data_IF_554519225873
#
_entry.id   IF_554519225873
#
_cell.length_a   1.000
_cell.length_b   1.000
_cell.length_c   1.000
_cell.angle_alpha   90.00
_cell.angle_beta   90.00
_cell.angle_gamma   90.00
#
_symmetry.space_group_name_H-M   'P 1'
#
loop_
_entity.id
_entity.type
_entity.pdbx_description
1 polymer ?
#
# COMPACT_ATOMS: atom_id res chain seq x y z
N UNK A 1 -1.48 25.02 0.78
CA UNK A 1 -2.07 24.75 1.71
C UNK A 1 -3.18 24.68 1.01
N UNK A 2 -3.97 23.70 0.07
CA UNK A 2 -5.20 24.37 0.01
C UNK A 2 -5.85 23.17 0.48
N UNK A 3 -7.08 23.50 -0.37
CA UNK A 3 -7.86 22.82 -0.75
C UNK A 3 -7.95 21.16 -0.62
N UNK A 4 -8.89 20.61 -0.72
CA UNK A 4 -8.68 19.23 -0.57
C UNK A 4 -8.34 18.56 -2.01
N UNK A 5 -7.73 19.25 -2.90
CA UNK A 5 -7.27 18.48 -4.15
C UNK A 5 -6.23 18.07 -4.27
N UNK A 6 -5.37 17.35 -4.59
CA UNK A 6 -3.85 17.71 -5.00
C UNK A 6 -3.62 16.75 -6.16
N UNK A 7 -3.34 17.10 -6.74
CA UNK A 7 -2.38 16.62 -8.42
C UNK A 7 -0.67 16.26 -8.59
N UNK A 8 -0.39 15.28 -8.67
CA UNK A 8 1.20 15.42 -8.86
C UNK A 8 1.09 14.57 -10.27
N UNK A 9 2.13 15.60 -11.30
CA UNK A 9 2.42 14.61 -12.53
C UNK A 9 3.66 15.20 -12.73
N UNK A 10 4.37 15.90 -11.71
CA UNK A 10 6.21 15.68 -11.56
C UNK A 10 6.98 14.94 -10.86
N UNK A 11 7.77 15.34 -10.54
CA UNK A 11 8.82 14.69 -9.14
C UNK A 11 8.70 15.21 -8.51
N UNK A 12 8.63 14.44 -6.79
CA UNK A 12 8.67 14.85 -5.91
C UNK A 12 10.06 13.94 -5.14
N UNK A 13 10.96 15.02 -4.63
CA UNK A 13 11.71 13.50 -3.97
C UNK A 13 11.89 14.43 -2.31
N UNK A 14 12.02 13.95 -1.37
CA UNK A 14 12.60 14.24 -0.18
C UNK A 14 13.47 13.14 0.89
N UNK A 15 13.49 13.93 1.55
CA UNK A 15 14.62 12.57 2.62
C UNK A 15 14.18 11.83 3.16
N UNK A 16 15.01 11.60 4.34
CA UNK A 16 14.41 10.76 5.36
C UNK A 16 13.27 11.44 6.61
N UNK A 17 12.46 10.95 7.44
CA UNK A 17 11.43 11.52 8.27
C UNK A 17 10.96 12.40 7.58
N UNK A 18 10.39 12.56 6.19
CA UNK A 18 9.69 13.37 5.30
C UNK A 18 8.37 12.92 4.94
N UNK A 19 7.49 14.14 4.20
CA UNK A 19 6.28 13.33 3.69
C UNK A 19 6.69 14.05 2.15
N UNK A 20 6.20 13.13 1.38
CA UNK A 20 5.92 13.64 -0.55
C UNK A 20 4.75 14.62 -0.50
N UNK A 21 3.38 13.99 -0.25
CA UNK A 21 2.26 14.61 -0.48
C UNK A 21 1.53 15.04 0.98
N UNK A 22 1.20 15.38 1.44
CA UNK A 22 0.07 15.82 2.55
C UNK A 22 -1.35 16.35 2.06
N UNK A 23 -2.15 15.96 2.22
CA UNK A 23 -3.56 16.19 1.73
C UNK A 23 -4.75 15.48 2.04
N UNK A 24 -5.79 15.37 1.36
CA UNK A 24 -7.52 15.08 1.34
C UNK A 24 -7.60 14.26 0.15
N UNK A 25 -7.60 14.82 -0.96
CA UNK A 25 -7.85 13.79 -1.78
C UNK A 25 -6.31 13.88 -2.87
N UNK A 26 -5.85 13.24 -3.28
CA UNK A 26 -4.60 13.24 -4.08
C UNK A 26 -4.78 11.95 -5.43
N UNK A 27 -4.45 12.63 -6.46
CA UNK A 27 -3.80 12.34 -8.04
C UNK A 27 -2.30 11.85 -8.08
N UNK A 28 -2.11 10.80 -8.16
CA UNK A 28 -0.73 10.67 -8.01
C UNK A 28 -0.55 10.10 -9.55
N UNK A 29 0.22 10.83 -10.73
CA UNK A 29 0.39 10.39 -11.89
C UNK A 29 2.08 10.65 -12.14
N UNK A 30 2.73 11.32 -11.59
CA UNK A 30 4.04 11.23 -11.19
C UNK A 30 5.11 10.60 -10.46
N UNK A 31 6.24 10.82 -9.98
CA UNK A 31 7.12 10.02 -9.42
C UNK A 31 6.78 10.91 -7.99
N UNK A 32 7.19 9.62 -6.90
CA UNK A 32 7.60 10.14 -5.67
C UNK A 32 8.48 9.57 -4.84
N UNK A 33 9.21 9.97 -4.39
CA UNK A 33 10.63 9.35 -3.88
C UNK A 33 10.62 10.01 -2.60
N UNK A 34 10.79 8.95 -1.12
CA UNK A 34 10.92 9.34 -0.04
C UNK A 34 12.11 9.17 0.29
N UNK A 35 12.80 8.96 1.39
CA UNK A 35 13.49 8.60 2.11
C UNK A 35 13.29 7.44 3.18
N UNK A 36 13.83 7.14 4.34
CA UNK A 36 13.94 6.17 5.64
C UNK A 36 13.15 7.02 6.48
N UNK A 37 12.22 6.15 6.96
CA UNK A 37 11.17 6.60 7.81
C UNK A 37 9.99 7.32 7.14
N UNK A 38 10.03 7.85 5.77
CA UNK A 38 9.48 8.68 4.83
C UNK A 38 7.83 8.42 4.52
N UNK A 39 7.04 9.31 4.27
CA UNK A 39 5.93 8.53 3.65
C UNK A 39 5.64 9.74 2.26
N UNK A 40 5.47 8.77 1.54
CA UNK A 40 5.21 8.94 0.11
C UNK A 40 3.95 10.23 0.03
N UNK A 41 2.60 9.82 0.49
CA UNK A 41 1.29 9.99 0.46
C UNK A 41 0.62 10.00 2.08
N UNK A 42 0.55 10.95 2.31
CA UNK A 42 -0.19 10.94 3.82
C UNK A 42 -1.71 11.29 3.52
N UNK A 43 -2.68 11.17 3.90
CA UNK A 43 -3.99 11.45 3.03
C UNK A 43 -4.87 11.17 4.49
N UNK A 44 -5.58 12.48 4.97
CA UNK A 44 -6.50 12.78 6.12
C UNK A 44 -7.84 12.87 5.65
N UNK A 45 -8.41 12.28 5.19
CA UNK A 45 -9.85 12.30 4.71
C UNK A 45 -10.15 12.41 2.94
N UNK A 46 -9.47 12.35 2.42
CA UNK A 46 -10.06 11.95 0.62
C UNK A 46 -9.65 10.86 -0.24
N UNK A 47 -9.96 10.58 -1.28
CA UNK A 47 -9.59 9.58 -2.10
C UNK A 47 -8.51 9.83 -2.65
N UNK A 48 -7.31 8.38 -2.45
CA UNK A 48 -5.92 8.56 -3.11
C UNK A 48 -6.42 7.57 -4.47
N UNK A 49 -5.98 8.02 -5.33
CA UNK A 49 -5.67 7.72 -6.51
C UNK A 49 -4.00 7.40 -7.24
N UNK A 50 -3.92 6.28 -7.37
CA UNK A 50 -2.31 6.06 -7.94
C UNK A 50 -2.60 5.83 -9.63
N UNK A 51 -2.36 6.92 -10.71
CA UNK A 51 -3.02 6.59 -11.78
C UNK A 51 -2.11 5.14 -12.64
N UNK A 52 -2.25 5.04 -13.72
CA UNK A 52 -1.49 4.22 -14.41
C UNK A 52 0.08 4.48 -14.85
N UNK A 53 0.32 5.98 -14.70
CA UNK A 53 2.19 6.05 -14.44
C UNK A 53 2.19 6.75 -13.16
N UNK A 54 1.81 6.35 -12.38
CA UNK A 54 2.36 6.99 -10.83
C UNK A 54 3.80 5.96 -10.38
N UNK A 55 4.48 6.32 -9.76
CA UNK A 55 5.74 5.96 -9.18
C UNK A 55 5.95 6.24 -7.95
N UNK A 56 5.72 5.41 -7.22
CA UNK A 56 6.56 5.30 -5.99
C UNK A 56 7.61 4.55 -5.12
N UNK A 57 8.54 5.19 -5.10
CA UNK A 57 9.78 4.82 -4.48
C UNK A 57 9.81 4.97 -2.88
N UNK A 58 9.72 4.34 -1.86
CA UNK A 58 9.96 4.23 -0.37
C UNK A 58 11.16 3.64 -0.08
N UNK A 59 11.92 4.60 1.09
CA UNK A 59 12.92 4.33 1.52
C UNK A 59 12.49 3.22 2.30
N UNK A 60 13.83 2.45 3.79
CA UNK A 60 13.77 1.75 4.33
C UNK A 60 13.29 2.29 5.86
N UNK A 61 13.61 0.89 6.49
CA UNK A 61 13.05 1.28 8.23
C UNK A 61 11.44 2.27 8.50
N UNK A 62 10.54 1.72 8.12
CA UNK A 62 9.02 2.22 8.52
C UNK A 62 8.52 2.88 7.22
N UNK A 63 9.42 3.61 6.65
CA UNK A 63 8.65 4.13 5.45
C UNK A 63 7.55 4.05 4.92
N UNK A 64 6.56 4.49 4.59
CA UNK A 64 5.09 4.23 3.98
C UNK A 64 5.16 4.56 2.73
N UNK A 65 4.82 3.94 2.05
CA UNK A 65 4.12 4.30 0.51
C UNK A 65 2.97 5.45 0.60
N UNK A 66 1.92 4.80 0.82
CA UNK A 66 0.76 5.50 1.26
C UNK A 66 0.00 4.88 2.72
N UNK A 67 0.14 6.22 3.30
CA UNK A 67 -0.88 6.07 4.43
C UNK A 67 -1.95 6.95 4.94
N UNK A 68 -2.83 6.45 4.85
CA UNK A 68 -4.65 6.97 5.13
C UNK A 68 -5.06 6.59 6.62
N UNK A 69 -5.36 7.99 7.02
CA UNK A 69 -6.29 8.22 8.43
C UNK A 69 -6.92 8.58 8.52
N UNK A 70 -7.89 8.89 7.19
CA UNK A 70 -9.26 9.50 7.28
C UNK A 70 -10.33 7.98 7.57
N UNK A 71 -11.67 8.77 7.19
CA UNK A 71 -12.95 7.42 7.28
C UNK A 71 -13.56 7.29 5.89
N UNK A 72 -13.97 6.42 5.33
CA UNK A 72 -14.44 6.28 4.13
C UNK A 72 -13.83 6.76 3.00
N UNK A 73 -12.40 6.54 3.23
CA UNK A 73 -11.44 6.67 2.27
C UNK A 73 -10.95 5.44 1.04
N UNK A 74 -11.27 5.77 -0.30
CA UNK A 74 -10.82 4.67 -1.38
C UNK A 74 -9.26 4.99 -1.60
N UNK A 75 -8.59 4.10 -1.79
CA UNK A 75 -7.08 4.14 -2.08
C UNK A 75 -7.06 3.41 -3.37
N UNK A 76 -6.87 3.27 -4.66
CA UNK A 76 -6.59 2.36 -5.91
C UNK A 76 -4.97 2.93 -6.19
N UNK A 77 -4.81 1.73 -6.02
CA UNK A 77 -3.51 1.45 -7.03
C UNK A 77 -3.80 1.17 -8.31
N UNK A 78 -3.87 1.69 -9.41
CA UNK A 78 -3.77 1.33 -11.02
C UNK A 78 -3.26 -0.10 -11.45
N UNK A 79 -3.84 -0.02 -12.73
CA UNK A 79 -3.16 -1.54 -13.67
C UNK A 79 -1.92 -0.11 -13.95
N UNK A 80 -0.65 -0.85 -14.21
CA UNK A 80 0.66 0.23 -14.63
C UNK A 80 1.20 1.14 -13.70
N UNK A 81 0.82 1.57 -12.48
CA UNK A 81 1.50 1.81 -11.60
C UNK A 81 2.44 0.95 -10.53
N UNK A 82 3.41 1.99 -9.95
CA UNK A 82 4.38 0.87 -9.05
C UNK A 82 4.64 1.24 -7.86
N UNK A 83 5.40 0.79 -7.29
CA UNK A 83 5.95 0.70 -5.89
C UNK A 83 7.03 0.01 -5.62
N UNK A 84 8.10 0.72 -5.67
CA UNK A 84 9.20 0.07 -4.67
C UNK A 84 8.96 0.40 -3.28
N UNK A 85 9.40 -0.68 -2.45
CA UNK A 85 9.21 -0.61 -1.16
C UNK A 85 11.00 -1.04 -0.72
N UNK A 86 11.71 -0.17 0.59
CA UNK A 86 12.52 -0.50 0.60
C UNK A 86 11.96 -1.58 1.89
N UNK A 87 13.27 -2.30 2.57
CA UNK A 87 12.80 -3.32 3.65
C UNK A 87 13.08 -2.71 5.09
N UNK A 88 11.99 -3.17 5.86
CA UNK A 88 11.37 -3.28 7.00
C UNK A 88 10.20 -2.10 6.30
N UNK A 89 9.43 -1.85 5.34
CA UNK A 89 8.83 -0.91 5.24
C UNK A 89 7.19 -1.40 4.92
N UNK A 90 6.41 -0.22 4.59
CA UNK A 90 4.86 -0.37 4.22
C UNK A 90 4.55 -0.07 2.99
N UNK A 91 3.87 -0.77 2.00
CA UNK A 91 3.29 -0.15 0.83
C UNK A 91 2.07 0.50 0.84
N UNK A 92 0.84 -0.23 1.41
CA UNK A 92 -0.09 0.83 2.12
C UNK A 92 -0.58 0.55 3.41
N UNK A 93 -0.40 1.55 4.31
CA UNK A 93 -0.69 1.71 5.62
C UNK A 93 -2.29 2.29 6.17
N UNK A 94 -3.45 1.44 6.54
CA UNK A 94 -4.39 2.22 7.04
C UNK A 94 -4.86 2.04 8.36
N UNK A 95 -5.03 3.15 9.21
CA UNK A 95 -5.40 3.67 9.96
C UNK A 95 -7.23 4.05 10.46
N UNK A 96 -7.42 4.31 8.96
CA UNK A 96 -8.64 5.08 9.45
C UNK A 96 -9.69 3.79 9.52
N UNK A 97 -11.33 4.19 9.57
CA UNK A 97 -12.75 3.52 9.45
C UNK A 97 -13.28 3.45 8.61
N UNK A 98 -13.79 2.27 7.86
CA UNK A 98 -14.62 2.35 7.00
C UNK A 98 -13.49 2.59 5.11
N UNK A 99 -12.04 2.32 5.40
CA UNK A 99 -11.68 2.74 4.44
C UNK A 99 -11.75 1.45 3.61
N UNK A 100 -11.14 1.35 1.82
CA UNK A 100 -11.19 0.59 0.97
C UNK A 100 -9.67 0.93 0.18
N UNK A 101 -8.96 -0.40 -0.06
CA UNK A 101 -7.75 -0.32 -0.65
C UNK A 101 -8.11 -1.57 -1.85
N UNK A 102 -8.08 -1.03 -3.00
CA UNK A 102 -7.67 -1.29 -4.08
C UNK A 102 -6.24 -1.39 -5.06
N UNK A 103 -6.01 -2.80 -4.77
CA UNK A 103 -4.59 -2.88 -5.06
C UNK A 103 -4.63 -3.85 -7.21
N UNK A 104 -4.47 -3.00 -8.10
CA UNK A 104 -4.02 -2.96 -9.42
C UNK A 104 -3.29 -3.14 -10.03
N UNK A 105 -2.04 -2.86 -9.12
CA UNK A 105 -0.82 -2.99 -9.71
C UNK A 105 -0.92 -4.47 -10.98
N UNK A 106 0.36 -4.84 -11.72
CA UNK A 106 0.45 -5.97 -12.03
C UNK A 106 0.85 -6.57 -11.66
N UNK A 107 2.33 -6.27 -10.25
CA UNK A 107 2.57 -7.20 -9.48
C UNK A 107 3.27 -6.07 -8.59
N UNK A 108 3.72 -7.20 -7.71
CA UNK A 108 4.84 -6.47 -6.19
C UNK A 108 5.61 -7.40 -6.08
N UNK A 109 6.76 -6.90 -5.81
CA UNK A 109 8.11 -7.84 -5.19
C UNK A 109 8.56 -7.61 -3.95
N UNK A 110 8.38 -7.74 -2.89
CA UNK A 110 8.84 -7.62 -1.92
C UNK A 110 10.28 -8.28 -1.34
N UNK A 111 10.85 -6.95 -0.27
CA UNK A 111 12.61 -7.22 -0.01
C UNK A 111 12.27 -7.83 1.56
N UNK A 112 13.01 -7.58 2.47
CA UNK A 112 12.69 -8.69 3.67
C UNK A 112 12.10 -7.41 4.49
N UNK A 113 11.14 -8.06 5.62
CA UNK A 113 10.42 -7.41 6.32
C UNK A 113 9.20 -6.44 5.77
N UNK A 114 8.81 -6.77 5.23
CA UNK A 114 8.29 -5.77 4.54
C UNK A 114 6.60 -5.84 4.61
N UNK A 115 5.53 -4.95 4.50
CA UNK A 115 4.39 -5.35 4.85
C UNK A 115 4.19 -4.66 3.30
N UNK A 116 3.42 -5.90 2.44
CA UNK A 116 2.58 -4.90 1.10
C UNK A 116 1.29 -3.53 1.92
N UNK A 117 0.22 -4.36 2.06
CA UNK A 117 -1.13 -4.01 2.47
C UNK A 117 -0.98 -4.06 4.02
N UNK A 118 -1.27 -3.26 5.16
CA UNK A 118 -1.49 -2.94 6.53
C UNK A 118 -2.81 -2.04 6.83
N UNK A 119 -3.72 -2.81 7.23
CA UNK A 119 -5.08 -2.28 8.09
C UNK A 119 -5.40 -2.79 8.87
N UNK A 120 -5.68 -1.77 9.89
CA UNK A 120 -6.21 -1.76 11.00
C UNK A 120 -7.82 -1.68 11.50
N UNK A 121 -8.09 -1.37 9.97
CA UNK A 121 -9.77 -1.14 10.11
C UNK A 121 -10.51 -2.24 9.94
N UNK A 122 -11.40 -2.66 11.42
CA UNK A 122 -12.19 -3.55 11.27
C UNK A 122 -13.30 -3.27 10.16
N UNK A 123 -13.87 -2.29 9.56
CA UNK A 123 -14.68 -2.07 9.00
C UNK A 123 -14.61 -2.28 7.83
N UNK A 124 -13.02 -2.33 7.34
CA UNK A 124 -12.80 -1.67 5.97
C UNK A 124 -12.50 -3.00 5.07
N UNK A 125 -12.05 -2.48 3.72
CA UNK A 125 -11.82 -3.73 2.99
C UNK A 125 -10.19 -4.13 1.78
N UNK A 126 -9.84 -4.88 2.12
CA UNK A 126 -8.71 -5.07 1.50
C UNK A 126 -9.18 -5.51 -0.17
N UNK A 127 -8.78 -5.59 -1.43
CA UNK A 127 -9.12 -6.31 -2.66
C UNK A 127 -7.91 -6.10 -3.71
N UNK A 128 -6.74 -7.17 -3.24
CA UNK A 128 -5.86 -7.24 -3.88
C UNK A 128 -6.01 -7.90 -5.35
N UNK A 129 -5.88 -7.75 -6.76
CA UNK A 129 -5.96 -7.75 -8.26
C UNK A 129 -4.17 -8.09 -8.53
N UNK A 130 -3.47 -7.51 -7.21
CA UNK A 130 -2.04 -7.58 -7.69
C UNK A 130 -0.79 -9.21 -7.71
N UNK A 131 -0.31 -9.29 -8.43
CA UNK A 131 0.65 -10.43 -8.34
C UNK A 131 1.25 -10.20 -6.87
N UNK A 132 1.87 -10.75 -5.83
CA UNK A 132 2.63 -10.74 -5.20
C UNK A 132 4.14 -11.98 -5.14
N UNK A 133 5.02 -11.44 -5.36
CA UNK A 133 6.21 -12.35 -4.72
C UNK A 133 7.06 -11.93 -3.55
N UNK A 134 8.10 -12.37 -3.83
CA UNK A 134 9.33 -12.33 -2.35
C UNK A 134 10.76 -12.62 -2.79
N UNK A 135 11.31 -11.44 -2.79
CA UNK A 135 12.94 -12.33 -2.69
C UNK A 135 13.64 -12.44 -1.45
N UNK A 136 12.39 -11.75 -0.26
CA UNK A 136 13.41 -12.01 0.96
C UNK A 136 12.09 -12.71 1.95
N UNK A 137 12.51 -12.12 3.13
CA UNK A 137 11.75 -13.43 4.44
C UNK A 137 11.06 -12.01 5.63
N UNK A 138 10.43 -12.66 6.10
CA UNK A 138 9.44 -12.15 7.10
C UNK A 138 8.79 -10.81 6.81
N UNK A 139 8.08 -11.32 5.46
CA UNK A 139 6.63 -10.48 4.72
C UNK A 139 5.47 -10.62 5.33
N UNK A 140 5.15 -9.63 4.95
CA UNK A 140 3.22 -9.65 4.92
C UNK A 140 2.68 -9.18 3.49
N UNK A 141 2.24 -10.07 3.07
CA UNK A 141 1.09 -9.98 1.83
C UNK A 141 0.40 -8.74 2.38
N UNK A 142 -1.00 -9.48 2.74
CA UNK A 142 -1.69 -8.47 3.19
C UNK A 142 -2.21 -8.78 4.48
N UNK A 143 -2.11 -7.62 5.13
CA UNK A 143 -2.87 -7.72 6.72
C UNK A 143 -4.19 -7.14 7.06
N UNK A 144 -5.43 -7.46 7.23
CA UNK A 144 -6.37 -6.54 7.30
C UNK A 144 -7.26 -6.68 8.39
N UNK A 145 -7.75 -6.19 9.37
CA UNK A 145 -8.63 -6.37 10.29
C UNK A 145 -9.95 -6.60 10.50
N UNK A 146 -10.17 -5.99 8.71
CA UNK A 146 -11.53 -5.96 8.13
C UNK A 146 -11.74 -7.29 6.92
N UNK A 147 -12.24 -7.00 5.69
CA UNK A 147 -12.68 -7.86 5.06
C UNK A 147 -11.07 -7.68 3.90
N UNK A 148 -10.78 -9.00 3.37
CA UNK A 148 -9.89 -9.14 2.22
C UNK A 148 -10.42 -9.90 1.25
N UNK A 149 -10.29 -9.51 0.42
CA UNK A 149 -10.71 -10.84 -1.44
C UNK A 149 -9.20 -10.62 -1.59
N UNK A 150 -8.51 -11.94 -1.96
CA UNK A 150 -7.55 -11.71 -2.77
C UNK A 150 -7.88 -12.59 -4.33
N UNK A 151 -7.60 -11.79 -5.22
CA UNK A 151 -7.94 -12.50 -6.34
C UNK A 151 -6.68 -12.41 -7.22
N UNK A 152 -5.41 -12.23 -7.42
CA UNK A 152 -4.17 -12.57 -7.63
C UNK A 152 -3.34 -13.76 -6.94
N UNK A 153 -2.36 -14.15 -7.62
CA UNK A 153 -1.15 -15.36 -6.95
C UNK A 153 -0.11 -14.49 -5.83
N UNK A 154 -0.19 -15.22 -5.04
CA UNK A 154 0.65 -14.76 -3.28
C UNK A 154 1.57 -15.63 -3.71
N UNK A 155 3.00 -15.67 -3.94
CA UNK A 155 4.18 -16.38 -4.14
C UNK A 155 5.32 -15.89 -3.48
N UNK A 156 5.49 -16.40 -2.35
CA UNK A 156 7.05 -15.87 -1.69
C UNK A 156 8.03 -16.46 -1.24
N UNK A 157 7.85 -17.73 -2.58
CA UNK A 157 8.98 -18.56 -2.77
C UNK A 157 9.08 -19.57 -1.16
N UNK A 158 10.85 -19.39 -1.04
CA UNK A 158 11.54 -20.19 0.01
C UNK A 158 11.80 -19.61 1.27
N UNK A 159 11.69 -17.92 0.99
CA UNK A 159 11.96 -16.68 2.09
C UNK A 159 11.31 -17.64 3.05
N UNK A 160 11.65 -17.56 4.67
CA UNK A 160 11.67 -18.12 5.72
C UNK A 160 10.50 -16.82 6.27
N UNK A 161 9.37 -17.09 7.49
CA UNK A 161 8.85 -16.47 8.24
C UNK A 161 8.11 -15.20 6.98
N UNK A 162 7.66 -16.02 5.79
CA UNK A 162 6.77 -15.03 4.94
C UNK A 162 5.06 -15.67 5.30
N UNK A 163 4.44 -14.29 5.02
CA UNK A 163 2.99 -14.92 5.20
C UNK A 163 2.14 -13.87 4.49
N UNK A 164 1.43 -14.68 3.43
CA UNK A 164 0.51 -14.48 2.40
C UNK A 164 -0.30 -13.41 2.65
N UNK A 165 -1.50 -14.10 3.60
CA UNK A 165 -2.85 -13.21 4.16
C UNK A 165 -2.66 -13.56 5.83
N UNK A 166 -2.54 -12.56 6.29
CA UNK A 166 -3.29 -12.54 8.07
C UNK A 166 -4.25 -11.33 8.22
N UNK A 167 -5.05 -12.18 8.95
CA UNK A 167 -6.44 -11.71 9.26
C UNK A 167 -6.75 -11.97 10.57
N UNK A 168 -6.51 -10.75 11.37
CA UNK A 168 -6.64 -11.39 12.71
C UNK A 168 -8.19 -11.27 13.34
N UNK A 169 -8.37 -11.70 14.51
CA UNK A 169 -9.72 -12.56 14.59
C UNK A 169 -10.97 -11.25 14.29
N UNK A 170 -12.13 -11.49 14.27
CA UNK A 170 -12.95 -10.77 13.70
C UNK A 170 -12.72 -10.20 12.52
N UNK A 171 -11.38 -10.70 11.85
CA UNK A 171 -11.73 -9.99 10.21
C UNK A 171 -11.98 -11.40 9.13
N UNK A 172 -11.79 -10.72 8.42
CA UNK A 172 -12.82 -12.47 7.09
C UNK A 172 -11.34 -12.35 5.90
N UNK A 173 -11.17 -13.28 5.35
CA UNK A 173 -10.44 -13.34 4.37
C UNK A 173 -10.42 -14.36 3.26
N UNK A 174 -10.43 -14.05 2.05
CA UNK A 174 -10.83 -14.84 1.29
C UNK A 174 -9.93 -14.74 -0.31
N UNK A 175 -9.60 -16.02 -0.22
CA UNK A 175 -8.86 -16.17 -1.53
C UNK A 175 -9.43 -16.72 -1.96
N UNK A 176 -9.10 -16.06 -4.10
CA UNK A 176 -10.06 -16.74 -4.65
C UNK A 176 -10.02 -17.87 -5.18
N UNK A 177 -10.97 -18.88 -5.65
CA UNK A 177 -9.97 -20.38 -6.27
C UNK A 177 -9.36 -19.59 -7.85
N UNK A 178 -8.48 -20.98 -7.41
CA UNK A 178 -7.22 -20.91 -8.53
C UNK A 178 -6.22 -20.46 -8.39
N UNK A 179 -6.20 -19.73 -7.39
CA UNK A 179 -5.09 -18.58 -6.55
C UNK A 179 -4.10 -19.35 -5.44
N UNK A 180 -2.78 -18.88 -5.66
CA UNK A 180 -1.92 -19.46 -4.58
C UNK A 180 -1.52 -18.76 -3.83
#
# INVERSE_FOLDING_TARGET
QSGDDITNTGIISVGDNSVGIYGKRVLNKGTITVGNDGTGIYSEGGNVDLDTTSQINVGTDKAVGVFTKGNGQIVTARSGSTMTIGDSSFGFLNEGTGNTINSNAASQTLGNYVTYIYSRDTTGAVNNNTALTSTGSYNYGLYSAGTVTNNADINFGTGVGNVGIYSPCGGTATNMTGKT
#
